data_IF_998140205482
#
_entry.id   IF_998140205482
#
_cell.length_a   1.000
_cell.length_b   1.000
_cell.length_c   1.000
_cell.angle_alpha   90.00
_cell.angle_beta   90.00
_cell.angle_gamma   90.00
#
_symmetry.space_group_name_H-M   'P 1'
#
loop_
_entity.id
_entity.type
_entity.pdbx_description
1 polymer ?
#
# COMPACT_ATOMS: atom_id res chain seq x y z
N UNK A 1 -12.50 -11.03 -8.86
CA UNK A 1 -11.37 -10.52 -8.35
C UNK A 1 -10.26 -10.22 -9.59
N UNK A 2 -10.10 -11.42 -10.64
CA UNK A 2 -8.99 -10.89 -11.55
C UNK A 2 -9.43 -9.65 -12.29
N UNK A 3 -10.14 -8.95 -12.27
CA UNK A 3 -10.83 -8.16 -13.23
C UNK A 3 -9.90 -6.89 -12.53
N UNK A 4 -10.24 -6.37 -11.04
CA UNK A 4 -9.06 -4.73 -10.24
C UNK A 4 -7.98 -5.52 -10.88
N UNK A 5 -7.30 -6.38 -10.58
CA UNK A 5 -5.80 -6.85 -10.94
C UNK A 5 -5.48 -6.87 -12.26
N UNK A 6 -6.31 -6.53 -13.24
CA UNK A 6 -5.97 -6.50 -14.45
C UNK A 6 -5.96 -5.04 -14.92
N UNK A 7 -6.86 -4.63 -14.53
CA UNK A 7 -6.81 -2.81 -14.76
C UNK A 7 -6.20 -2.18 -14.05
N UNK A 8 -5.70 -2.98 -12.74
CA UNK A 8 -4.60 -1.79 -12.21
C UNK A 8 -3.08 -2.08 -12.93
N UNK A 9 -3.02 -3.18 -13.39
CA UNK A 9 -1.68 -3.52 -14.75
C UNK A 9 -1.76 -3.05 -15.72
N UNK A 10 -2.60 -2.91 -16.31
CA UNK A 10 -3.24 -2.28 -17.68
C UNK A 10 -2.68 -0.59 -17.94
N UNK A 11 -3.16 -0.32 -16.32
CA UNK A 11 -2.98 1.12 -16.46
C UNK A 11 -1.38 1.59 -15.84
N UNK A 12 -0.59 1.00 -15.36
CA UNK A 12 0.70 0.49 -15.28
C UNK A 12 1.71 0.81 -16.85
N UNK A 13 0.93 0.28 -17.65
CA UNK A 13 1.56 -0.52 -18.93
C UNK A 13 1.76 0.48 -20.15
N UNK A 14 0.62 1.35 -20.04
CA UNK A 14 -0.01 2.57 -20.92
C UNK A 14 0.97 3.93 -20.17
N UNK A 15 1.32 4.35 -19.37
CA UNK A 15 2.10 5.25 -18.90
C UNK A 15 1.21 6.65 -18.85
N UNK A 16 1.58 7.26 -18.18
CA UNK A 16 0.90 8.76 -17.54
C UNK A 16 0.58 10.24 -18.69
N UNK A 17 0.16 9.63 -20.40
CA UNK A 17 -0.03 10.58 -21.27
C UNK A 17 -1.36 11.24 -21.57
N UNK A 18 -2.13 10.78 -20.98
CA UNK A 18 -3.39 11.14 -21.59
C UNK A 18 -5.24 10.99 -21.03
N UNK A 19 -6.02 11.72 -21.52
CA UNK A 19 -7.11 12.20 -20.21
C UNK A 19 -7.76 11.08 -20.38
N UNK A 20 -7.56 10.15 -21.59
CA UNK A 20 -8.21 8.86 -20.92
C UNK A 20 -7.67 7.96 -19.82
N UNK A 21 -7.07 8.17 -18.74
CA UNK A 21 -6.36 8.22 -17.34
C UNK A 21 -7.55 8.37 -16.35
N UNK A 22 -8.12 9.62 -16.47
CA UNK A 22 -8.82 9.92 -15.35
C UNK A 22 -10.25 8.80 -15.53
N UNK A 23 -10.76 8.84 -16.68
CA UNK A 23 -11.66 8.18 -16.61
C UNK A 23 -11.64 6.84 -16.62
N UNK A 24 -10.13 5.90 -16.65
CA UNK A 24 -9.82 4.72 -15.98
C UNK A 24 -9.57 4.43 -14.51
N UNK A 25 -9.16 5.45 -13.70
CA UNK A 25 -9.33 5.66 -12.47
C UNK A 25 -10.32 6.27 -11.68
N UNK A 26 -11.75 6.60 -12.28
CA UNK A 26 -12.81 6.34 -12.56
C UNK A 26 -13.95 5.51 -11.90
N UNK A 27 -13.55 4.66 -12.99
CA UNK A 27 -14.19 3.41 -13.35
C UNK A 27 -13.35 2.39 -12.75
N UNK A 28 -12.38 2.12 -12.04
CA UNK A 28 -11.56 1.23 -11.00
C UNK A 28 -12.13 1.95 -9.44
N UNK A 29 -12.24 2.98 -9.38
CA UNK A 29 -13.29 3.32 -7.87
C UNK A 29 -14.67 2.86 -8.09
N UNK A 30 -15.50 3.17 -8.98
CA UNK A 30 -16.77 2.58 -9.09
C UNK A 30 -16.95 1.22 -9.03
N UNK A 31 -15.60 0.44 -9.87
CA UNK A 31 -15.66 -1.00 -9.81
C UNK A 31 -14.91 -1.32 -8.04
N UNK A 32 -14.20 -0.84 -7.31
CA UNK A 32 -14.26 -1.09 -6.01
C UNK A 32 -15.08 -0.80 -5.05
N UNK A 33 -15.90 0.22 -5.57
CA UNK A 33 -16.91 0.76 -4.38
C UNK A 33 -18.34 -0.39 -4.55
N UNK A 34 -18.38 -0.29 -5.84
CA UNK A 34 -19.70 -1.86 -5.90
C UNK A 34 -19.21 -3.26 -5.55
N UNK A 35 -17.83 -3.22 -5.47
CA UNK A 35 -17.06 -4.79 -4.88
C UNK A 35 -17.34 -4.45 -3.28
N UNK A 36 -17.04 -3.74 -2.38
CA UNK A 36 -17.14 -2.97 -1.38
C UNK A 36 -18.83 -3.12 -0.48
N UNK A 37 -19.62 -2.42 -1.52
CA UNK A 37 -21.16 -2.62 -1.24
C UNK A 37 -21.39 -4.42 -1.61
N UNK A 38 -20.93 -5.19 -2.44
CA UNK A 38 -21.77 -6.64 -2.72
C UNK A 38 -21.00 -7.34 -1.22
N UNK A 39 -19.78 -7.12 -0.78
CA UNK A 39 -18.97 -8.04 0.42
C UNK A 39 -19.89 -7.27 1.57
N UNK A 40 -20.30 -6.36 1.76
CA UNK A 40 -20.82 -5.73 3.03
C UNK A 40 -22.31 -6.18 3.23
N UNK A 41 -23.24 -6.62 1.96
CA UNK A 41 -24.43 -6.61 1.94
C UNK A 41 -24.77 -7.46 3.15
N UNK A 42 -25.77 -8.05 3.65
CA UNK A 42 -25.88 -9.14 4.82
C UNK A 42 -26.40 -10.08 4.08
N UNK A 43 -25.39 -11.26 4.36
CA UNK A 43 -25.23 -12.41 3.97
C UNK A 43 -25.83 -13.53 5.08
N UNK A 44 -26.19 -14.88 5.12
CA UNK A 44 -26.38 -15.75 5.72
C UNK A 44 -25.07 -16.03 6.39
N UNK A 45 -24.61 -15.83 8.14
CA UNK A 45 -24.05 -15.98 8.92
C UNK A 45 -23.18 -17.49 8.73
N UNK A 46 -23.79 -18.50 8.20
CA UNK A 46 -23.71 -19.31 7.96
C UNK A 46 -22.48 -19.55 7.05
N UNK A 47 -22.60 -18.97 6.30
CA UNK A 47 -20.97 -18.94 4.71
C UNK A 47 -19.98 -18.60 5.78
N UNK A 48 -20.12 -17.97 6.42
CA UNK A 48 -18.70 -17.18 7.42
C UNK A 48 -18.04 -17.92 8.18
N UNK A 49 -19.07 -19.14 8.52
CA UNK A 49 -18.46 -19.95 9.55
C UNK A 49 -17.11 -20.71 9.14
N UNK A 50 -16.56 -21.12 7.76
CA UNK A 50 -15.49 -21.56 7.13
C UNK A 50 -14.48 -20.44 6.86
N UNK A 51 -13.29 -20.43 7.75
CA UNK A 51 -12.56 -19.58 7.63
C UNK A 51 -11.81 -19.44 6.09
N UNK A 52 -11.16 -20.19 5.45
CA UNK A 52 -11.12 -20.24 4.37
C UNK A 52 -11.71 -19.69 2.98
N UNK A 53 -13.00 -20.05 3.21
CA UNK A 53 -14.73 -19.45 2.78
C UNK A 53 -14.73 -18.07 2.87
N UNK A 54 -14.77 -17.77 4.38
CA UNK A 54 -14.44 -16.47 4.63
C UNK A 54 -13.35 -15.89 3.86
N UNK A 55 -12.21 -16.02 4.12
CA UNK A 55 -10.93 -15.56 3.42
C UNK A 55 -11.06 -15.33 1.75
N UNK A 56 -11.78 -16.03 1.53
CA UNK A 56 -11.95 -16.59 -0.11
C UNK A 56 -12.49 -15.37 -1.06
N UNK A 57 -13.95 -15.55 -0.21
CA UNK A 57 -15.06 -14.35 -0.77
C UNK A 57 -15.24 -12.96 -0.12
N UNK A 58 -14.99 -12.60 1.03
CA UNK A 58 -14.90 -11.78 1.94
C UNK A 58 -14.31 -10.75 1.70
N UNK A 59 -12.81 -11.33 3.27
CA UNK A 59 -11.69 -10.53 3.35
C UNK A 59 -10.97 -10.20 2.33
N UNK A 60 -10.50 -11.10 1.04
CA UNK A 60 -9.72 -11.15 0.51
C UNK A 60 -10.26 -10.17 -1.04
N UNK A 61 -11.21 -10.22 -1.42
CA UNK A 61 -12.33 -9.07 -2.51
C UNK A 61 -12.27 -7.73 -1.78
N UNK A 62 -12.70 -7.46 -0.01
CA UNK A 62 -13.00 -6.28 0.10
C UNK A 62 -11.19 -6.18 0.40
N UNK A 63 -10.13 -6.62 0.25
CA UNK A 63 -8.94 -5.83 0.78
C UNK A 63 -8.76 -5.41 -1.13
N UNK A 64 -8.75 -6.21 -1.97
CA UNK A 64 -8.43 -5.57 -3.01
C UNK A 64 -9.13 -4.64 -3.29
N UNK A 65 -10.44 -4.09 -3.06
CA UNK A 65 -10.93 -3.05 -2.97
C UNK A 65 -10.50 -1.76 -2.51
N UNK A 66 -10.46 -1.99 -1.88
CA UNK A 66 -9.50 -0.95 -0.53
C UNK A 66 -7.88 -0.64 -1.34
N UNK A 67 -7.17 -1.57 -1.70
CA UNK A 67 -6.31 -1.52 -2.63
C UNK A 67 -6.39 -0.60 -3.39
N UNK A 68 -6.92 -0.61 -4.39
CA UNK A 68 -7.48 -0.67 -5.49
C UNK A 68 -8.19 0.95 -5.59
N UNK A 69 -8.80 1.12 -4.10
CA UNK A 69 -8.45 2.67 -4.01
C UNK A 69 -7.85 3.44 -3.66
N UNK A 70 -6.57 2.62 -2.61
CA UNK A 70 -5.15 3.32 -2.59
C UNK A 70 -4.57 3.43 -3.81
N UNK A 71 -4.56 2.51 -4.57
CA UNK A 71 -4.02 3.37 -6.00
C UNK A 71 -4.21 3.99 -6.65
N UNK A 72 -5.42 4.54 -7.12
CA UNK A 72 -6.11 5.82 -7.54
C UNK A 72 -5.54 6.93 -6.90
N UNK A 73 -5.76 6.67 -5.38
CA UNK A 73 -5.34 7.95 -4.60
C UNK A 73 -4.09 7.88 -4.53
N UNK A 74 -2.81 7.06 -4.54
CA UNK A 74 -1.75 7.01 -4.16
C UNK A 74 -1.28 8.13 -5.60
N UNK A 75 -1.91 7.50 -6.82
CA UNK A 75 -1.25 8.18 -8.25
C UNK A 75 -1.73 9.56 -8.40
N UNK A 76 -2.92 9.84 -8.02
CA UNK A 76 -3.23 10.93 -7.98
C UNK A 76 -2.68 11.83 -6.93
N UNK A 77 -2.11 11.83 -5.79
CA UNK A 77 -1.34 12.05 -5.24
C UNK A 77 0.47 12.31 -5.32
N UNK A 78 0.64 11.21 -6.29
CA UNK A 78 2.19 11.83 -6.97
C UNK A 78 1.67 12.74 -8.60
N UNK A 79 0.66 12.66 -9.13
CA UNK A 79 0.65 13.85 -9.99
C UNK A 79 0.45 14.87 -9.22
N UNK A 80 0.16 15.57 -8.34
CA UNK A 80 -0.41 16.59 -7.69
C UNK A 80 1.55 17.26 -7.48
N UNK A 81 2.23 16.34 -6.87
CA UNK A 81 3.30 16.84 -6.54
C UNK A 81 4.35 16.75 -6.93
N UNK A 82 4.27 16.20 -8.81
CA UNK A 82 4.91 16.21 -9.99
C UNK A 82 4.43 17.20 -10.69
N UNK A 83 3.65 17.60 -10.34
CA UNK A 83 2.76 18.91 -11.16
C UNK A 83 3.04 19.82 -11.11
N UNK A 84 2.86 20.91 -12.50
CA UNK A 84 3.01 22.35 -12.19
C UNK A 84 1.83 23.19 -11.70
N UNK A 85 0.89 22.77 -11.30
CA UNK A 85 -0.37 23.16 -10.94
C UNK A 85 -0.19 23.69 -9.19
N UNK A 86 -0.71 24.90 -9.12
CA UNK A 86 -1.22 25.66 -7.36
C UNK A 86 -1.43 24.26 -6.69
N UNK A 87 -1.95 23.10 -6.73
CA UNK A 87 -2.38 22.12 -5.74
C UNK A 87 -1.38 21.46 -4.93
N UNK A 88 0.02 21.46 -5.32
CA UNK A 88 0.58 20.79 -4.71
C UNK A 88 0.51 20.20 -3.36
N UNK A 89 -0.27 21.14 -2.47
CA UNK A 89 -0.46 21.09 -1.45
C UNK A 89 -1.17 19.94 -0.93
N UNK A 90 -1.95 19.56 -1.55
CA UNK A 90 -3.31 18.44 -1.76
C UNK A 90 -2.44 16.93 -1.70
N UNK A 91 -1.37 16.98 -2.49
CA UNK A 91 -0.22 15.68 -2.81
C UNK A 91 -0.24 15.33 -1.68
N UNK A 92 0.39 15.49 -0.37
CA UNK A 92 0.42 14.58 0.86
C UNK A 92 -0.46 14.10 1.50
N UNK A 93 -1.54 15.13 1.44
CA UNK A 93 -2.93 14.27 2.07
C UNK A 93 -3.61 13.17 1.50
N UNK A 94 -3.48 13.33 -0.10
CA UNK A 94 -3.96 12.49 -0.94
C UNK A 94 -3.29 10.96 -0.39
N UNK A 95 -1.40 11.19 -0.40
CA UNK A 95 -0.78 10.22 0.18
C UNK A 95 -1.42 9.41 1.24
N UNK A 96 -1.31 10.20 2.16
CA UNK A 96 -1.95 9.81 3.55
C UNK A 96 -3.24 8.91 3.19
N UNK A 97 -4.09 9.32 3.08
CA UNK A 97 -5.33 8.68 2.22
C UNK A 97 -5.35 7.06 1.82
N UNK A 98 -3.99 7.21 1.03
CA UNK A 98 -3.34 5.81 0.10
C UNK A 98 -3.00 5.40 1.31
N UNK A 99 -1.89 5.71 2.42
CA UNK A 99 -1.55 4.90 3.60
C UNK A 99 -2.99 3.88 4.15
N UNK A 100 -3.95 5.18 4.25
CA UNK A 100 -5.02 4.29 5.54
C UNK A 100 -5.52 3.27 4.40
N UNK A 101 -5.70 3.29 3.02
CA UNK A 101 -6.67 2.44 2.39
C UNK A 101 -5.66 1.18 1.74
N UNK A 102 -4.33 1.28 1.90
CA UNK A 102 -3.19 0.41 1.85
C UNK A 102 -3.00 -0.48 3.28
N UNK A 103 -3.26 -0.12 4.34
CA UNK A 103 -3.34 -0.54 5.73
C UNK A 103 -4.39 -1.30 5.69
N UNK A 104 -5.71 -0.67 5.09
CA UNK A 104 -7.21 -1.41 5.90
C UNK A 104 -7.22 -2.74 4.42
N UNK A 105 -6.58 -2.52 3.50
CA UNK A 105 -6.52 -3.68 2.79
C UNK A 105 -5.66 -4.69 3.09
N UNK A 106 -4.23 -4.32 3.59
CA UNK A 106 -3.12 -5.62 3.83
C UNK A 106 -3.84 -6.01 5.23
N UNK A 107 -4.38 -5.33 6.11
CA UNK A 107 -4.92 -6.09 7.26
C UNK A 107 -6.00 -7.15 6.75
N UNK A 108 -7.08 -7.17 6.21
CA UNK A 108 -7.74 -8.27 5.29
C UNK A 108 -6.65 -9.29 5.00
N UNK A 109 -5.77 -9.35 5.06
CA UNK A 109 -4.97 -10.40 4.40
C UNK A 109 -4.33 -11.52 5.57
N UNK A 110 -4.31 -12.53 5.52
CA UNK A 110 -3.82 -13.50 6.83
C UNK A 110 -2.79 -12.82 6.75
N UNK A 111 -2.05 -12.78 8.29
CA UNK A 111 -0.36 -12.57 8.52
C UNK A 111 0.62 -13.03 7.78
N UNK A 112 0.30 -14.42 6.91
CA UNK A 112 1.49 -15.63 6.78
C UNK A 112 1.13 -15.17 5.56
N UNK A 113 0.36 -14.45 4.47
CA UNK A 113 0.20 -13.93 3.33
C UNK A 113 1.19 -13.44 2.20
N UNK A 114 1.59 -13.78 1.55
CA UNK A 114 2.89 -12.75 0.32
C UNK A 114 2.10 -11.57 0.55
N UNK A 115 1.25 -11.15 0.24
CA UNK A 115 0.69 -10.15 -0.25
C UNK A 115 0.46 -8.86 0.98
N UNK A 116 0.03 -9.73 2.27
CA UNK A 116 0.01 -8.65 3.00
C UNK A 116 1.48 -7.87 3.77
N UNK A 117 2.64 -8.57 3.67
CA UNK A 117 3.66 -7.67 3.60
C UNK A 117 3.81 -6.65 2.49
N UNK A 118 3.36 -7.13 1.37
CA UNK A 118 3.75 -6.26 0.46
C UNK A 118 3.15 -4.78 0.43
N UNK A 119 1.87 -4.75 0.48
CA UNK A 119 0.88 -4.21 0.71
C UNK A 119 0.94 -3.17 1.94
N UNK A 120 1.76 -3.55 3.22
CA UNK A 120 1.77 -2.86 4.01
C UNK A 120 3.43 -2.09 4.15
N UNK A 121 3.85 -2.46 2.78
CA UNK A 121 5.12 -1.86 2.54
C UNK A 121 4.75 -0.66 1.81
N UNK A 122 3.77 -0.83 0.90
CA UNK A 122 3.24 0.22 -0.37
C UNK A 122 2.57 0.80 0.64
N UNK A 123 1.70 0.71 1.76
CA UNK A 123 1.35 1.78 3.04
C UNK A 123 1.93 2.80 3.54
N UNK A 124 3.25 1.77 4.08
CA UNK A 124 4.40 2.63 4.53
C UNK A 124 5.00 3.53 3.58
N UNK A 125 5.24 3.40 2.41
CA UNK A 125 5.45 4.05 1.48
C UNK A 125 4.91 5.41 0.96
N UNK A 126 3.84 5.09 0.82
CA UNK A 126 2.91 6.17 1.12
C UNK A 126 2.92 7.57 2.11
N UNK A 127 3.09 6.75 3.19
CA UNK A 127 2.84 7.47 4.50
C UNK A 127 4.43 8.26 4.47
N UNK A 128 5.46 7.95 4.30
CA UNK A 128 6.88 8.43 3.95
C UNK A 128 6.81 9.67 3.08
N UNK A 129 6.06 9.33 1.93
CA UNK A 129 5.69 10.60 0.85
C UNK A 129 4.83 11.13 1.55
N UNK A 130 3.75 11.22 2.43
CA UNK A 130 2.91 11.92 2.70
C UNK A 130 3.69 13.13 3.65
N UNK A 131 4.36 13.23 3.71
CA UNK A 131 5.49 13.89 4.71
C UNK A 131 4.78 13.59 6.44
N UNK A 132 4.68 12.53 6.89
CA UNK A 132 4.23 12.38 8.35
C UNK A 132 5.90 12.24 8.97
N UNK A 133 5.53 12.35 10.32
CA UNK A 133 6.63 12.49 11.01
C UNK A 133 7.52 11.31 11.37
N UNK A 134 8.62 10.97 11.52
CA UNK A 134 9.28 9.86 12.51
C UNK A 134 8.33 8.99 13.55
N UNK A 135 7.80 9.96 14.33
CA UNK A 135 6.55 8.75 15.22
C UNK A 135 5.56 8.31 14.41
N UNK A 136 5.33 8.25 13.62
CA UNK A 136 4.10 7.95 13.20
C UNK A 136 4.37 6.89 11.86
N UNK A 137 5.60 7.05 11.50
CA UNK A 137 6.21 5.59 10.22
C UNK A 137 6.75 4.88 11.00
N UNK A 138 8.14 5.37 11.84
CA UNK A 138 8.83 4.50 12.39
C UNK A 138 8.19 2.75 12.84
N UNK A 139 7.12 3.17 13.51
CA UNK A 139 6.58 1.79 14.40
C UNK A 139 5.73 0.89 13.51
N UNK A 140 5.44 1.44 12.32
CA UNK A 140 5.00 0.87 10.88
C UNK A 140 6.28 -0.45 10.58
N UNK A 141 7.23 -0.43 10.77
CA UNK A 141 8.65 -0.64 10.28
C UNK A 141 8.67 -2.09 11.51
N UNK A 142 8.87 -2.13 12.39
CA UNK A 142 8.22 -3.13 13.55
C UNK A 142 7.07 -4.15 12.92
N UNK A 143 5.96 -3.47 12.81
CA UNK A 143 4.91 -4.37 12.17
C UNK A 143 5.12 -5.26 10.91
N UNK A 144 5.72 -4.61 10.03
CA UNK A 144 5.75 -5.68 8.49
C UNK A 144 7.43 -6.55 8.80
N UNK A 145 7.88 -6.27 9.80
CA UNK A 145 9.03 -7.11 10.19
C UNK A 145 8.32 -8.47 10.46
N UNK A 146 7.36 -8.38 11.67
CA UNK A 146 6.78 -9.38 12.05
C UNK A 146 5.85 -9.76 11.25
N UNK A 147 5.24 -9.16 10.26
CA UNK A 147 4.59 -10.00 9.00
C UNK A 147 5.53 -10.81 8.44
N UNK A 148 6.57 -10.22 8.02
CA UNK A 148 8.01 -10.81 7.38
C UNK A 148 7.95 -12.12 7.84
N UNK A 149 8.07 -12.28 9.52
CA UNK A 149 8.65 -13.40 9.84
C UNK A 149 7.62 -14.47 9.79
N UNK A 150 6.19 -14.05 10.22
CA UNK A 150 5.08 -15.05 9.71
C UNK A 150 4.82 -15.35 8.32
N UNK A 151 5.35 -15.28 7.02
CA UNK A 151 4.85 -15.17 5.83
C UNK A 151 6.61 -16.02 5.14
N UNK A 152 7.50 -15.79 6.03
CA UNK A 152 8.71 -16.66 5.44
C UNK A 152 8.34 -18.03 5.66
N UNK A 153 8.38 -18.68 6.84
CA UNK A 153 7.89 -20.45 6.75
C UNK A 153 7.24 -21.06 5.90
N UNK A 154 6.29 -19.89 4.67
CA UNK A 154 5.62 -20.73 3.70
C UNK A 154 6.41 -20.15 1.72
N UNK A 155 6.70 -18.72 1.88
CA UNK A 155 6.61 -18.00 1.07
C UNK A 155 8.45 -17.88 0.66
N UNK A 156 9.22 -18.13 1.31
CA UNK A 156 10.59 -17.89 1.39
C UNK A 156 11.44 -17.96 0.31
N UNK A 157 11.12 -19.22 -0.26
CA UNK A 157 11.24 -19.26 -1.97
C UNK A 157 10.86 -18.76 -2.97
N UNK A 158 9.85 -17.85 -3.05
CA UNK A 158 9.22 -17.13 -3.80
C UNK A 158 9.71 -15.67 -4.33
N UNK A 159 10.46 -15.83 -5.62
CA UNK A 159 10.98 -14.79 -5.89
C UNK A 159 9.97 -13.41 -5.46
N UNK A 160 8.74 -13.66 -5.62
CA UNK A 160 8.00 -11.94 -4.91
C UNK A 160 8.21 -12.04 -3.46
N UNK A 161 8.04 -12.48 -2.92
CA UNK A 161 8.26 -12.73 -1.57
C UNK A 161 10.05 -12.05 -1.26
N UNK A 162 10.71 -12.91 -1.68
CA UNK A 162 11.70 -12.15 -1.61
C UNK A 162 12.14 -10.96 -2.17
N UNK A 163 11.74 -10.36 -3.37
CA UNK A 163 11.88 -8.91 -3.56
C UNK A 163 11.00 -7.93 -2.13
N UNK A 164 10.14 -8.09 -1.39
CA UNK A 164 9.35 -7.69 -0.63
C UNK A 164 10.11 -8.06 0.72
N UNK A 165 11.37 -8.77 1.44
CA UNK A 165 11.58 -9.41 2.63
C UNK A 165 12.76 -8.04 2.03
N UNK A 166 13.65 -8.06 0.91
CA UNK A 166 14.66 -6.95 0.35
C UNK A 166 14.43 -5.54 1.39
N UNK A 167 13.55 -5.35 0.33
CA UNK A 167 12.76 -4.34 1.22
C UNK A 167 12.68 -4.06 2.43
N UNK A 168 12.32 -4.84 3.30
CA UNK A 168 12.43 -4.53 4.95
C UNK A 168 13.77 -4.57 5.33
N UNK A 169 15.10 -5.17 4.84
CA UNK A 169 15.76 -4.84 5.18
C UNK A 169 16.19 -3.53 4.88
N UNK A 170 15.82 -2.63 4.03
CA UNK A 170 16.27 -1.78 3.68
C UNK A 170 15.37 -0.37 4.79
N UNK A 171 14.33 -0.92 4.93
CA UNK A 171 13.18 -0.22 6.12
C UNK A 171 13.85 -0.59 7.46
N UNK A 172 14.67 -1.44 7.88
CA UNK A 172 15.47 -1.85 9.25
C UNK A 172 16.65 -0.93 9.33
N UNK A 173 17.49 -0.80 8.37
CA UNK A 173 18.68 0.00 8.01
C UNK A 173 18.14 1.58 8.34
N UNK A 174 17.37 1.83 7.19
CA UNK A 174 16.52 3.23 7.75
C UNK A 174 16.26 3.72 9.13
N UNK A 175 15.13 3.05 9.78
CA UNK A 175 14.77 2.72 11.08
C UNK A 175 16.39 3.01 12.15
N UNK A 176 17.28 1.95 12.38
CA UNK A 176 18.75 2.30 12.89
C UNK A 176 19.74 3.52 12.26
N UNK A 177 19.48 4.34 11.17
CA UNK A 177 19.58 5.04 10.85
C UNK A 177 19.48 6.64 11.68
N UNK A 178 17.68 6.67 11.30
CA UNK A 178 17.02 7.90 11.88
C UNK A 178 16.75 7.55 13.26
N UNK A 179 17.60 6.85 13.91
CA UNK A 179 17.14 6.30 16.09
C UNK A 179 18.74 6.98 16.30
N UNK A 180 19.78 6.63 15.42
CA UNK A 180 21.30 7.22 15.67
C UNK A 180 21.15 8.94 15.07
N UNK A 181 20.58 9.02 14.23
CA UNK A 181 20.66 10.58 14.14
C UNK A 181 19.41 11.58 15.11
N UNK A 182 18.76 11.06 15.62
CA UNK A 182 17.78 11.76 16.83
C UNK A 182 18.43 11.12 18.40
N UNK A 183 19.48 10.39 18.13
CA UNK A 183 20.10 10.47 19.72
C UNK A 183 21.48 11.00 19.60
N UNK A 184 21.79 11.76 17.84
CA UNK A 184 22.92 12.54 17.96
C UNK A 184 22.39 13.92 18.25
N UNK A 185 20.89 13.91 18.36
CA UNK A 185 20.36 15.10 18.33
C UNK A 185 20.12 16.21 17.15
N UNK A 186 20.53 15.56 15.60
CA UNK A 186 20.45 16.44 14.43
C UNK A 186 19.06 16.63 13.93
N UNK A 187 18.17 15.45 14.18
CA UNK A 187 16.49 15.37 14.16
C UNK A 187 16.11 15.42 15.12
N UNK A 188 14.47 14.91 15.14
CA UNK A 188 13.93 14.92 16.26
C UNK A 188 12.70 13.84 15.70
N UNK A 189 11.91 13.29 16.29
CA UNK A 189 10.48 12.60 16.13
C UNK A 189 9.86 13.35 15.44
N UNK A 190 9.59 14.42 15.07
CA UNK A 190 8.50 15.47 14.64
C UNK A 190 8.88 16.14 13.27
N UNK A 191 10.18 15.68 12.35
CA UNK A 191 11.17 15.16 11.45
C UNK A 191 9.57 14.48 10.77
N UNK A 192 9.72 14.74 9.44
CA UNK A 192 9.61 13.65 8.42
C UNK A 192 11.13 13.59 7.45
N UNK A 193 10.72 11.89 7.42
CA UNK A 193 11.80 11.60 6.04
C UNK A 193 11.70 10.49 5.62
N UNK A 194 12.15 10.70 4.57
CA UNK A 194 11.19 9.73 3.24
C UNK A 194 12.51 8.93 2.78
N UNK A 195 12.85 7.85 2.69
CA UNK A 195 14.27 6.76 2.17
C UNK A 195 13.76 7.14 0.74
N UNK A 196 15.35 6.97 0.75
CA UNK A 196 15.31 7.52 -1.61
C UNK A 196 15.10 6.15 -2.29
N UNK A 197 15.05 5.26 -1.83
CA UNK A 197 14.31 4.10 -2.61
C UNK A 197 12.78 4.27 -2.73
N UNK A 198 12.07 4.48 -1.16
CA UNK A 198 10.61 4.67 -1.39
C UNK A 198 9.92 6.17 -2.12
N UNK A 199 11.21 7.01 -2.45
CA UNK A 199 10.96 8.49 -3.54
C UNK A 199 10.91 7.87 -4.76
N UNK A 200 11.73 6.86 -4.86
CA UNK A 200 11.76 6.31 -6.47
C UNK A 200 10.62 5.01 -6.78
N UNK A 201 10.49 4.22 -5.90
CA UNK A 201 9.99 3.32 -6.02
C UNK A 201 7.94 3.49 -6.57
N UNK A 202 7.48 4.31 -5.94
CA UNK A 202 6.49 4.64 -6.64
C UNK A 202 5.87 5.03 -7.56
N UNK A 203 6.82 5.44 -8.38
CA UNK A 203 6.29 5.44 -10.33
C UNK A 203 6.50 4.24 -10.72
N UNK A 204 6.94 3.32 -10.13
CA UNK A 204 6.95 1.39 -10.73
C UNK A 204 6.66 0.54 -9.34
N UNK A 205 5.22 0.49 -9.61
CA UNK A 205 4.79 -1.09 -9.38
C UNK A 205 4.89 -1.95 -10.40
N UNK A 206 5.68 -1.98 -11.00
CA UNK A 206 6.57 -2.87 -12.01
C UNK A 206 6.63 -4.24 -11.33
N UNK A 207 6.32 -5.17 -11.61
CA UNK A 207 6.05 -6.67 -11.18
C UNK A 207 5.12 -7.00 -9.84
N UNK A 208 4.01 -7.75 -10.20
CA UNK A 208 3.52 -8.60 -9.56
C UNK A 208 2.16 -8.53 -10.78
#
# INVERSE_FOLDING_TARGET
MMRLKRYMRAMQSIGNRDAKYRFWFDHLMEEADALLEDVHRPQDQECRKYKGFSIAFFDIPEAMAFIAKGYCVMQGGIILLSGKSGNKAEGPSKLRQAHELYSQGANKYPPDDERCLYFLIISLIALFRSEAPLEEALPHITHIREVREAAKAIWEFMSYFQKSSGLVDDLEEFEKEMLQEIEAGHITMKDSRCPSWASTAAAEHSQI
#
